data_IF_035823712403
#
_entry.id   IF_035823712403
#
_cell.length_a   1.000
_cell.length_b   1.000
_cell.length_c   1.000
_cell.angle_alpha   90.00
_cell.angle_beta   90.00
_cell.angle_gamma   90.00
#
_symmetry.space_group_name_H-M   'P 1'
#
loop_
_entity.id
_entity.type
_entity.pdbx_description
1 polymer ?
#
# COMPACT_ATOMS: atom_id res chain seq x y z
N UNK A 1 16.28 7.15 -46.11
CA UNK A 1 14.67 7.54 -47.49
C UNK A 1 14.02 6.45 -46.19
N UNK A 2 12.73 6.99 -46.15
CA UNK A 2 12.00 6.61 -44.99
C UNK A 2 11.56 4.96 -45.43
N UNK A 3 11.74 4.57 -44.91
CA UNK A 3 11.74 2.77 -44.90
C UNK A 3 9.33 2.50 -45.55
N UNK A 4 9.58 1.28 -46.50
CA UNK A 4 8.50 0.94 -46.65
C UNK A 4 7.24 0.67 -45.53
N UNK A 5 7.45 0.09 -44.42
CA UNK A 5 7.13 0.14 -43.12
C UNK A 5 6.22 1.87 -42.75
N UNK A 6 6.86 2.63 -42.82
CA UNK A 6 6.12 4.00 -42.98
C UNK A 6 5.17 4.51 -43.52
N UNK A 7 5.43 4.05 -44.30
CA UNK A 7 4.39 4.44 -45.76
C UNK A 7 3.41 3.61 -45.98
N UNK A 8 3.49 2.12 -45.70
CA UNK A 8 2.51 1.24 -45.40
C UNK A 8 1.59 1.85 -44.29
N UNK A 9 1.65 2.25 -42.84
CA UNK A 9 1.27 2.79 -41.93
C UNK A 9 0.74 3.95 -42.08
N UNK A 10 0.65 4.68 -42.78
CA UNK A 10 0.58 6.47 -43.22
C UNK A 10 -0.45 5.55 -44.78
N UNK A 11 -0.42 4.38 -45.05
CA UNK A 11 -2.02 4.34 -46.35
C UNK A 11 -2.52 3.27 -45.64
N UNK A 12 -2.65 2.46 -44.58
CA UNK A 12 -3.63 2.16 -43.28
C UNK A 12 -4.38 3.44 -42.31
N UNK A 13 -3.51 4.40 -42.11
CA UNK A 13 -4.03 5.49 -41.25
C UNK A 13 -5.26 6.10 -42.51
N UNK A 14 -4.89 6.37 -43.88
CA UNK A 14 -5.99 6.88 -44.78
C UNK A 14 -6.81 6.27 -45.25
N UNK A 15 -6.96 5.14 -45.13
CA UNK A 15 -7.90 4.28 -45.42
C UNK A 15 -8.82 3.83 -44.39
N UNK A 16 -8.91 3.98 -43.42
CA UNK A 16 -9.54 4.06 -42.25
C UNK A 16 -10.21 5.92 -42.05
N UNK A 17 -9.89 6.34 -42.25
CA UNK A 17 -10.59 7.96 -42.22
C UNK A 17 -11.46 7.86 -43.63
N UNK A 18 -11.37 7.39 -45.06
CA UNK A 18 -12.17 7.32 -45.89
C UNK A 18 -13.26 6.33 -46.04
N UNK A 19 -13.25 5.54 -44.80
CA UNK A 19 -14.42 4.59 -44.86
C UNK A 19 -15.27 5.25 -43.67
N UNK A 20 -15.43 6.18 -43.44
CA UNK A 20 -16.10 7.17 -42.03
C UNK A 20 -16.82 8.58 -42.34
N UNK A 21 -16.98 7.99 -43.95
CA UNK A 21 -17.53 9.46 -44.43
C UNK A 21 -18.30 8.64 -45.80
N UNK A 22 -19.45 8.08 -45.62
CA UNK A 22 -20.42 8.07 -46.12
C UNK A 22 -21.59 8.16 -45.77
N UNK A 23 -22.77 9.08 -45.38
CA UNK A 23 -23.78 9.34 -44.91
C UNK A 23 -24.65 7.87 -45.19
N UNK A 24 -25.62 8.14 -44.18
CA UNK A 24 -26.83 7.61 -43.60
C UNK A 24 -27.73 7.93 -44.59
N UNK A 25 -28.42 7.00 -44.91
CA UNK A 25 -29.85 7.31 -45.80
C UNK A 25 -30.67 7.27 -44.47
N UNK A 26 -32.13 7.52 -44.62
CA UNK A 26 -32.84 7.56 -43.54
C UNK A 26 -34.51 7.26 -44.26
N UNK A 27 -35.77 6.57 -43.77
CA UNK A 27 -36.07 5.59 -43.56
C UNK A 27 -37.35 5.73 -44.36
N UNK A 28 -38.10 4.27 -44.79
CA UNK A 28 -39.07 4.13 -44.79
C UNK A 28 -40.21 3.94 -43.92
N UNK A 29 -41.26 3.76 -43.81
CA UNK A 29 -42.50 3.45 -42.96
C UNK A 29 -43.40 2.25 -43.47
N UNK A 30 -43.17 1.03 -42.73
CA UNK A 30 -45.01 0.24 -42.41
C UNK A 30 -44.37 -0.91 -41.80
N UNK A 31 -45.96 -0.69 -40.64
CA UNK A 31 -46.47 -1.76 -40.03
C UNK A 31 -46.33 -2.39 -39.36
N UNK A 32 -47.44 -2.19 -38.31
CA UNK A 32 -47.77 -3.03 -37.42
C UNK A 32 -48.43 -4.23 -37.36
N UNK A 33 -47.41 -4.93 -36.52
CA UNK A 33 -48.26 -6.50 -35.68
C UNK A 33 -47.52 -6.73 -34.09
N UNK A 34 -48.04 -6.76 -33.21
CA UNK A 34 -47.98 -6.97 -31.72
C UNK A 34 -47.32 -8.47 -31.16
N UNK A 35 -46.25 -8.64 -30.86
CA UNK A 35 -46.35 -10.03 -29.89
C UNK A 35 -45.54 -9.41 -28.58
N UNK A 36 -45.72 -10.20 -27.79
CA UNK A 36 -45.41 -9.65 -26.08
C UNK A 36 -43.58 -10.19 -25.82
N UNK A 37 -43.06 -9.76 -25.20
CA UNK A 37 -41.70 -10.26 -24.97
C UNK A 37 -41.47 -10.89 -24.44
N UNK A 38 -40.74 -11.86 -25.33
CA UNK A 38 -39.85 -12.92 -24.59
C UNK A 38 -38.22 -12.11 -24.26
N UNK A 39 -38.50 -13.00 -23.11
CA UNK A 39 -36.90 -12.73 -22.07
C UNK A 39 -35.97 -13.31 -22.78
N UNK A 40 -35.02 -12.63 -23.19
CA UNK A 40 -33.89 -12.92 -23.44
C UNK A 40 -32.73 -13.41 -22.03
N UNK A 41 -32.42 -14.58 -22.40
CA UNK A 41 -31.43 -15.34 -21.16
C UNK A 41 -30.33 -15.19 -21.55
N UNK A 42 -29.49 -14.49 -20.46
CA UNK A 42 -27.94 -14.42 -20.70
C UNK A 42 -27.51 -15.65 -20.46
N UNK A 43 -26.06 -15.93 -21.09
CA UNK A 43 -25.36 -16.83 -21.31
C UNK A 43 -24.92 -17.54 -20.00
N UNK A 44 -25.49 -19.19 -19.78
CA UNK A 44 -25.23 -19.21 -18.48
C UNK A 44 -23.28 -19.55 -18.52
N UNK A 45 -22.40 -18.86 -17.28
CA UNK A 45 -21.96 -19.25 -16.72
C UNK A 45 -21.37 -20.88 -15.91
N UNK A 46 -20.75 -21.41 -16.90
CA UNK A 46 -20.72 -23.21 -15.90
C UNK A 46 -19.67 -22.90 -14.98
N UNK A 47 -20.24 -23.05 -13.75
CA UNK A 47 -19.21 -23.24 -12.57
C UNK A 47 -20.40 -22.75 -11.34
N UNK A 48 -20.52 -24.09 -11.15
CA UNK A 48 -21.40 -23.79 -9.57
C UNK A 48 -19.72 -23.55 -8.50
N UNK A 49 -20.39 -22.19 -7.83
CA UNK A 49 -19.75 -21.85 -6.66
C UNK A 49 -20.13 -22.54 -5.52
N UNK A 50 -18.89 -23.23 -4.76
CA UNK A 50 -19.25 -23.46 -3.51
C UNK A 50 -20.02 -22.69 -2.11
N UNK A 51 -21.03 -23.01 -1.53
CA UNK A 51 -22.56 -22.28 -1.01
C UNK A 51 -21.63 -21.14 0.14
N UNK A 52 -20.50 -22.52 1.06
CA UNK A 52 -19.85 -21.70 1.92
C UNK A 52 -18.80 -20.61 1.29
N UNK A 53 -18.21 -20.08 0.39
CA UNK A 53 -17.28 -19.06 0.03
C UNK A 53 -17.94 -18.19 -0.26
N UNK A 54 -19.85 -18.40 -1.28
CA UNK A 54 -20.21 -16.82 -1.39
C UNK A 54 -20.52 -16.45 0.18
N UNK A 55 -20.96 -17.24 1.15
CA UNK A 55 -21.17 -16.78 2.35
C UNK A 55 -20.32 -15.75 3.11
N UNK A 56 -19.19 -16.21 3.15
CA UNK A 56 -18.28 -15.33 3.56
C UNK A 56 -17.59 -14.08 2.78
N UNK A 57 -17.70 -14.13 1.35
CA UNK A 57 -17.47 -12.74 0.74
C UNK A 57 -18.41 -11.91 0.77
N UNK A 58 -19.67 -12.84 1.06
CA UNK A 58 -20.77 -11.71 0.90
C UNK A 58 -20.77 -11.13 2.67
N UNK A 59 -20.47 -11.35 3.63
CA UNK A 59 -20.27 -11.28 4.92
C UNK A 59 -18.98 -10.14 5.11
N UNK A 60 -17.93 -9.97 3.95
CA UNK A 60 -16.60 -9.15 3.96
C UNK A 60 -17.19 -8.18 3.10
N UNK A 61 -18.16 -8.24 2.43
CA UNK A 61 -18.72 -7.05 1.46
C UNK A 61 -19.51 -6.21 2.45
N UNK A 62 -20.61 -7.01 3.47
CA UNK A 62 -21.17 -6.43 4.16
C UNK A 62 -20.45 -5.32 5.35
N UNK A 63 -19.14 -6.06 5.66
CA UNK A 63 -17.98 -5.82 6.94
C UNK A 63 -17.48 -4.29 6.36
N UNK A 64 -17.39 -4.27 4.84
CA UNK A 64 -16.51 -3.11 4.08
C UNK A 64 -17.65 -2.30 3.99
N UNK A 65 -19.25 -2.49 3.38
CA UNK A 65 -20.33 -1.82 2.99
C UNK A 65 -20.33 -0.81 4.35
N UNK A 66 -20.35 -1.54 5.93
CA UNK A 66 -20.61 -1.26 6.79
C UNK A 66 -19.04 0.12 7.27
N UNK A 67 -18.24 -0.17 6.97
CA UNK A 67 -17.02 1.40 7.19
C UNK A 67 -17.12 1.84 6.13
N UNK A 68 -17.89 2.14 4.97
CA UNK A 68 -18.19 2.91 3.87
C UNK A 68 -19.18 3.54 4.59
N UNK A 69 -19.90 3.50 5.16
CA UNK A 69 -21.31 4.11 6.03
C UNK A 69 -20.82 4.95 6.99
N UNK A 70 -19.98 4.33 7.81
CA UNK A 70 -19.60 4.74 9.32
C UNK A 70 -18.59 6.04 8.91
N UNK A 71 -17.85 6.24 7.25
CA UNK A 71 -16.66 6.89 7.21
C UNK A 71 -17.76 8.39 6.32
N UNK A 72 -16.88 9.49 6.76
CA UNK A 72 -17.21 10.16 6.26
C UNK A 72 -16.12 11.51 5.41
N UNK A 73 -16.15 12.11 4.17
CA UNK A 73 -15.35 12.31 3.56
C UNK A 73 -15.27 13.90 2.76
N UNK A 74 -14.51 15.04 3.21
CA UNK A 74 -15.06 15.71 2.83
C UNK A 74 -13.72 16.30 2.11
N UNK A 75 -13.41 17.47 0.64
CA UNK A 75 -12.23 17.44 0.08
C UNK A 75 -12.44 17.92 -1.28
N UNK A 76 -12.21 19.13 -1.87
CA UNK A 76 -12.12 19.87 -2.71
C UNK A 76 -11.03 19.57 -3.75
N UNK A 77 -11.27 19.25 -4.95
CA UNK A 77 -10.32 19.03 -6.23
C UNK A 77 -9.50 20.33 -6.66
N UNK A 78 -8.24 20.32 -6.39
CA UNK A 78 -7.88 21.89 -6.67
C UNK A 78 -6.82 21.33 -8.35
N UNK A 79 -6.64 20.64 -8.35
CA UNK A 79 -5.64 20.29 -9.17
C UNK A 79 -7.30 20.38 -10.94
N UNK A 80 -6.38 20.47 -11.82
CA UNK A 80 -7.44 20.95 -13.07
C UNK A 80 -7.55 19.22 -13.16
N UNK A 81 -8.80 18.91 -13.98
CA UNK A 81 -9.64 17.64 -14.12
C UNK A 81 -8.67 17.01 -14.71
N UNK A 82 -8.42 17.48 -15.77
CA UNK A 82 -6.93 16.61 -16.84
C UNK A 82 -5.83 16.88 -16.30
N UNK A 83 -5.28 16.66 -15.22
CA UNK A 83 -3.96 16.80 -15.06
C UNK A 83 -3.79 15.45 -14.13
N UNK A 84 -2.59 14.79 -14.67
CA UNK A 84 -1.80 13.65 -13.84
C UNK A 84 -1.71 13.89 -12.13
N UNK A 85 -1.47 14.90 -11.48
CA UNK A 85 -1.33 15.12 -10.32
C UNK A 85 -2.86 15.36 -9.99
N UNK A 86 -2.79 14.94 -8.69
CA UNK A 86 -4.41 15.00 -8.12
C UNK A 86 -4.04 15.40 -6.48
N UNK A 87 -4.14 16.90 -6.07
CA UNK A 87 -4.38 17.70 -5.43
C UNK A 87 -5.70 17.97 -4.76
N UNK A 88 -6.11 17.36 -3.65
CA UNK A 88 -7.10 18.01 -2.85
C UNK A 88 -6.80 18.94 -1.89
N UNK A 89 -7.91 19.98 -1.31
CA UNK A 89 -7.91 21.03 -0.40
C UNK A 89 -8.23 20.43 0.20
N UNK A 90 -8.58 20.79 1.07
CA UNK A 90 -9.34 21.32 2.61
C UNK A 90 -10.05 19.76 2.86
N UNK A 91 -9.25 18.45 2.55
CA UNK A 91 -9.54 16.97 3.15
C UNK A 91 -9.70 16.86 4.71
N UNK A 92 -10.73 16.39 4.78
CA UNK A 92 -11.25 16.08 6.19
C UNK A 92 -12.35 14.58 6.01
N UNK A 93 -11.63 13.60 7.41
CA UNK A 93 -12.14 12.11 7.29
C UNK A 93 -12.24 12.12 8.52
N UNK A 94 -13.36 11.42 8.49
CA UNK A 94 -14.04 10.93 10.07
C UNK A 94 -14.42 9.78 9.75
N UNK A 95 -14.20 8.72 11.00
CA UNK A 95 -14.78 7.09 10.75
C UNK A 95 -15.17 6.94 12.36
N UNK A 96 -16.77 6.84 12.33
CA UNK A 96 -17.58 6.26 13.52
C UNK A 96 -17.68 7.77 14.22
N UNK A 97 -17.38 8.58 13.63
CA UNK A 97 -17.63 9.98 14.50
C UNK A 97 -16.19 10.80 15.08
N UNK A 98 -15.15 10.08 14.87
CA UNK A 98 -13.54 10.34 15.64
C UNK A 98 -13.10 11.00 13.89
N UNK A 99 -12.90 11.95 14.27
CA UNK A 99 -11.98 12.91 13.40
C UNK A 99 -10.60 12.37 13.12
N UNK A 100 -10.31 11.44 11.81
CA UNK A 100 -9.20 10.86 11.26
C UNK A 100 -8.09 12.03 10.68
N UNK A 101 -8.07 13.04 9.95
CA UNK A 101 -7.70 14.03 9.43
C UNK A 101 -8.48 14.94 9.55
N UNK A 102 -8.50 16.51 9.65
CA UNK A 102 -9.00 17.38 9.92
C UNK A 102 -7.92 19.02 8.80
N UNK A 103 -8.95 19.22 8.24
CA UNK A 103 -8.96 20.48 6.96
C UNK A 103 -7.61 20.49 6.50
N UNK A 104 -7.09 19.40 5.79
CA UNK A 104 -5.75 18.74 5.25
C UNK A 104 -5.71 19.22 3.99
N UNK A 105 -4.11 18.50 2.79
CA UNK A 105 -3.96 19.00 1.73
C UNK A 105 -3.40 17.41 1.45
N UNK A 106 -4.13 16.73 0.30
CA UNK A 106 -3.62 15.91 0.30
C UNK A 106 -3.17 16.00 -1.78
N UNK A 107 -1.51 16.11 -1.50
CA UNK A 107 -1.17 15.80 -3.03
C UNK A 107 0.13 15.17 -3.58
N UNK A 108 -0.64 14.37 -4.31
CA UNK A 108 -0.29 13.16 -4.84
C UNK A 108 0.05 13.44 -6.37
N UNK A 109 1.63 13.34 -6.75
CA UNK A 109 2.33 14.00 -8.28
C UNK A 109 1.99 12.49 -8.91
N UNK A 110 2.25 13.05 -10.33
CA UNK A 110 2.46 11.40 -11.22
C UNK A 110 4.70 11.55 -11.12
N UNK A 111 4.72 9.81 -11.32
CA UNK A 111 5.79 9.73 -10.92
C UNK A 111 6.48 9.88 -9.46
N UNK A 112 5.41 10.17 -8.52
CA UNK A 112 6.72 10.25 -7.38
C UNK A 112 5.75 8.39 -6.87
N UNK A 113 6.54 8.16 -5.65
CA UNK A 113 6.52 7.31 -4.83
C UNK A 113 6.32 7.63 -3.24
N UNK A 114 4.98 7.41 -2.75
CA UNK A 114 4.94 8.27 -1.35
C UNK A 114 4.76 6.98 -0.56
N UNK A 115 5.77 7.17 0.74
CA UNK A 115 5.38 6.53 1.72
C UNK A 115 4.42 7.06 2.67
N UNK A 116 3.28 6.37 3.25
CA UNK A 116 2.48 6.89 4.41
C UNK A 116 2.52 5.94 5.92
N UNK A 117 3.10 6.86 6.51
CA UNK A 117 4.02 6.80 8.00
C UNK A 117 2.52 7.24 8.92
N UNK A 118 2.33 7.45 10.62
CA UNK A 118 1.57 7.53 11.32
C UNK A 118 2.13 5.93 12.47
N UNK A 119 1.57 6.66 13.50
CA UNK A 119 0.96 5.56 14.47
C UNK A 119 0.25 5.01 14.30
N UNK A 120 0.09 3.53 14.71
CA UNK A 120 -0.91 2.51 14.28
C UNK A 120 -2.09 3.17 14.75
N UNK A 121 -3.84 2.99 14.07
CA UNK A 121 -4.81 2.79 14.44
C UNK A 121 -5.13 4.77 14.20
N UNK A 122 -3.65 5.66 13.98
CA UNK A 122 -4.54 6.89 13.18
C UNK A 122 -5.41 7.29 11.98
N UNK A 123 -5.52 5.94 11.68
CA UNK A 123 -6.44 5.92 10.35
C UNK A 123 -5.84 6.01 9.04
N UNK A 124 -4.31 5.43 8.58
CA UNK A 124 -3.50 5.06 7.42
C UNK A 124 -4.59 4.47 6.58
N UNK A 125 -4.41 3.09 6.93
CA UNK A 125 -5.70 2.23 6.00
C UNK A 125 -6.92 2.83 5.54
N UNK A 126 -7.34 3.23 6.53
CA UNK A 126 -8.80 4.41 6.01
C UNK A 126 -8.67 5.52 5.13
N UNK A 127 -7.49 5.91 5.16
CA UNK A 127 -6.97 7.17 4.22
C UNK A 127 -7.32 6.62 2.60
N UNK A 128 -6.04 5.12 2.94
CA UNK A 128 -6.05 4.41 1.42
C UNK A 128 -7.32 4.10 0.68
N UNK A 129 -8.02 3.62 1.79
CA UNK A 129 -9.45 3.14 1.27
C UNK A 129 -10.47 4.21 1.38
N UNK A 130 -10.33 5.24 1.52
CA UNK A 130 -11.14 6.42 1.22
C UNK A 130 -10.89 6.58 -0.02
N UNK A 131 -9.30 6.79 -0.75
CA UNK A 131 -8.61 7.41 -2.25
C UNK A 131 -9.46 5.76 -2.73
N UNK A 132 -8.83 4.96 -2.62
CA UNK A 132 -8.91 3.63 -3.55
C UNK A 132 -10.84 3.41 -4.09
N UNK A 133 -11.95 3.76 -3.25
CA UNK A 133 -13.03 3.55 -3.46
C UNK A 133 -13.72 5.06 -4.17
N UNK A 134 -12.74 5.57 -4.20
CA UNK A 134 -13.00 7.90 -4.88
C UNK A 134 -14.15 8.15 -3.82
N UNK A 135 -13.77 7.97 -2.51
CA UNK A 135 -14.77 9.33 -1.73
C UNK A 135 -13.62 9.95 -1.51
N UNK A 136 -12.70 10.33 -1.93
CA UNK A 136 -12.41 11.71 -2.56
C UNK A 136 -12.13 11.99 -3.82
N UNK A 137 -12.53 13.06 -4.13
CA UNK A 137 -12.94 13.62 -5.74
C UNK A 137 -11.27 13.58 -6.56
N UNK A 138 -11.20 12.43 -6.78
CA UNK A 138 -9.95 12.33 -7.89
C UNK A 138 -10.73 11.78 -9.16
N UNK A 139 -10.09 12.54 -10.59
CA UNK A 139 -10.35 12.55 -11.57
C UNK A 139 -11.09 11.40 -12.70
N UNK A 140 -11.77 11.06 -12.83
CA UNK A 140 -12.05 10.16 -13.88
C UNK A 140 -10.77 8.71 -14.49
N UNK A 141 -10.16 9.79 -15.20
CA UNK A 141 -9.33 9.18 -15.98
C UNK A 141 -7.75 8.61 -15.11
N UNK A 142 -8.24 9.08 -14.07
CA UNK A 142 -7.01 7.96 -13.18
C UNK A 142 -7.38 6.93 -12.59
N UNK A 143 -6.92 5.67 -13.09
CA UNK A 143 -7.13 4.06 -12.83
C UNK A 143 -6.67 3.91 -11.42
N UNK A 144 -7.26 3.60 -10.64
CA UNK A 144 -6.76 3.37 -8.88
C UNK A 144 -7.12 2.05 -8.54
N UNK A 145 -5.74 1.48 -8.69
CA UNK A 145 -5.99 0.06 -8.05
C UNK A 145 -5.32 -0.35 -6.32
N UNK A 146 -6.60 -0.71 -5.88
CA UNK A 146 -6.32 -0.73 -4.27
C UNK A 146 -6.17 -2.11 -3.73
N UNK A 147 -4.93 -2.66 -3.34
CA UNK A 147 -4.64 -3.85 -3.11
C UNK A 147 -5.25 -3.92 -1.61
N UNK A 148 -6.35 -4.51 -1.55
CA UNK A 148 -6.90 -4.22 -0.02
C UNK A 148 -7.01 -6.12 0.16
N UNK A 149 -7.71 -6.80 -0.62
CA UNK A 149 -7.77 -8.21 -0.38
C UNK A 149 -7.28 -9.64 -1.25
N UNK A 150 -6.86 -10.42 -0.96
CA UNK A 150 -6.04 -12.04 -1.55
C UNK A 150 -7.37 -12.46 -2.62
N UNK A 151 -6.68 -13.37 -3.56
CA UNK A 151 -7.85 -13.33 -4.25
C UNK A 151 -8.67 -14.76 -3.77
N UNK A 152 -9.90 -14.65 -4.38
CA UNK A 152 -10.23 -16.11 -4.06
C UNK A 152 -10.30 -17.16 -4.33
N UNK A 153 -10.34 -18.26 -3.57
CA UNK A 153 -10.10 -19.95 -3.88
C UNK A 153 -10.75 -19.71 -4.73
N UNK A 154 -9.98 -20.40 -6.19
CA UNK A 154 -10.80 -21.16 -7.79
C UNK A 154 -10.33 -22.12 -8.11
N UNK A 155 -10.58 -22.79 -8.94
CA UNK A 155 -10.35 -23.91 -10.08
C UNK A 155 -9.07 -23.46 -10.97
N UNK A 156 -8.73 -21.45 -11.00
CA UNK A 156 -7.99 -21.14 -12.19
C UNK A 156 -6.40 -21.18 -11.32
N UNK A 157 -5.37 -20.99 -12.50
CA UNK A 157 -4.06 -21.07 -11.91
C UNK A 157 -3.60 -19.19 -11.88
N UNK A 158 -2.26 -19.54 -10.87
CA UNK A 158 -1.85 -17.81 -10.61
C UNK A 158 -1.56 -17.08 -11.96
N UNK A 159 -0.99 -17.80 -12.62
CA UNK A 159 -0.75 -16.89 -14.60
C UNK A 159 -1.94 -16.76 -14.66
N UNK A 160 -3.18 -17.33 -14.89
CA UNK A 160 -4.72 -17.09 -15.31
C UNK A 160 -5.16 -15.84 -14.58
N UNK A 161 -5.11 -16.10 -13.48
CA UNK A 161 -5.70 -14.53 -12.59
C UNK A 161 -4.96 -13.38 -12.38
N UNK A 162 -3.60 -13.43 -12.81
CA UNK A 162 -3.24 -11.60 -13.10
C UNK A 162 -2.99 -11.76 -14.77
N UNK A 163 -3.09 -12.80 -15.79
CA UNK A 163 -3.60 -12.44 -17.40
C UNK A 163 -5.50 -11.96 -17.38
N UNK A 164 -6.13 -12.41 -16.29
CA UNK A 164 -7.52 -11.92 -16.71
C UNK A 164 -7.70 -10.41 -16.14
N UNK A 165 -7.63 -9.49 -17.28
CA UNK A 165 -7.12 -7.94 -16.78
C UNK A 165 -8.76 -7.53 -17.67
N UNK A 166 -9.72 -8.24 -18.31
CA UNK A 166 -10.59 -7.95 -19.52
C UNK A 166 -11.19 -6.18 -18.54
N UNK A 167 -11.65 -6.26 -17.36
CA UNK A 167 -12.33 -5.40 -17.14
C UNK A 167 -11.44 -4.44 -16.96
N UNK A 168 -10.06 -4.44 -16.42
CA UNK A 168 -9.03 -3.14 -16.65
C UNK A 168 -8.99 -2.98 -18.34
N UNK A 169 -8.32 -3.71 -19.27
CA UNK A 169 -8.51 -3.43 -20.28
C UNK A 169 -9.74 -2.67 -21.16
N UNK A 170 -11.20 -2.96 -20.54
CA UNK A 170 -11.96 -2.53 -21.10
C UNK A 170 -12.41 -0.96 -20.90
N UNK A 171 -12.30 -0.92 -19.45
CA UNK A 171 -11.70 0.69 -18.69
C UNK A 171 -10.77 1.69 -19.91
N UNK A 172 -9.42 0.64 -19.99
CA UNK A 172 -8.64 2.02 -20.40
C UNK A 172 -8.94 2.44 -22.25
N UNK A 173 -9.29 1.16 -22.35
CA UNK A 173 -10.28 1.18 -23.73
C UNK A 173 -11.08 1.67 -24.47
N UNK A 174 -12.37 2.50 -23.16
CA UNK A 174 -13.24 3.20 -23.26
C UNK A 174 -12.74 5.06 -22.97
N UNK A 175 -11.38 4.94 -21.70
CA UNK A 175 -10.70 5.99 -22.07
C UNK A 175 -9.95 6.73 -22.78
N UNK A 176 -9.30 5.78 -23.46
CA UNK A 176 -8.28 5.87 -24.85
C UNK A 176 -9.88 6.66 -25.90
N UNK A 177 -10.79 6.37 -25.96
CA UNK A 177 -12.04 6.16 -27.09
C UNK A 177 -12.30 8.11 -26.74
N UNK A 178 -12.32 8.12 -25.42
CA UNK A 178 -13.27 9.25 -25.18
C UNK A 178 -11.73 10.50 -25.36
N UNK A 179 -10.66 9.93 -24.88
CA UNK A 179 -9.74 11.04 -24.78
C UNK A 179 -9.53 11.57 -26.77
N UNK A 180 -9.35 10.64 -27.18
CA UNK A 180 -9.33 10.29 -28.73
C UNK A 180 -10.37 11.26 -29.25
N UNK A 181 -11.52 11.48 -28.83
CA UNK A 181 -12.64 12.41 -29.59
C UNK A 181 -12.68 13.94 -28.69
N UNK A 182 -11.95 14.13 -27.88
CA UNK A 182 -11.59 15.05 -26.54
C UNK A 182 -9.96 15.82 -27.80
N UNK A 183 -9.21 14.96 -27.75
CA UNK A 183 -7.84 15.74 -28.08
C UNK A 183 -7.18 14.32 -28.90
N UNK A 184 -7.00 14.28 -30.05
CA UNK A 184 -6.46 13.20 -30.59
C UNK A 184 -4.41 13.00 -30.41
N UNK A 185 -4.26 14.38 -30.30
CA UNK A 185 -2.40 14.33 -30.11
C UNK A 185 -2.52 14.48 -28.52
N UNK A 186 -3.16 14.24 -27.48
CA UNK A 186 -2.67 14.08 -26.01
C UNK A 186 -1.66 13.61 -25.92
N UNK A 187 -0.61 13.55 -25.19
CA UNK A 187 0.76 12.59 -24.72
C UNK A 187 -0.27 11.59 -23.89
N UNK A 188 -0.99 11.84 -23.22
CA UNK A 188 -1.96 10.86 -21.78
C UNK A 188 -2.72 9.71 -23.08
N UNK A 189 -2.86 10.10 -24.26
CA UNK A 189 -3.73 9.06 -25.31
C UNK A 189 -2.45 8.06 -25.73
N UNK A 190 -1.45 8.56 -25.60
CA UNK A 190 0.34 8.08 -26.51
C UNK A 190 0.17 6.53 -25.20
N UNK A 191 0.56 7.38 -24.04
CA UNK A 191 0.56 6.54 -22.80
C UNK A 191 -0.95 5.24 -22.26
N UNK A 192 -1.61 5.50 -22.55
CA UNK A 192 -3.09 4.58 -22.76
C UNK A 192 -2.85 3.64 -24.34
N UNK A 193 -2.41 3.97 -24.96
CA UNK A 193 -2.55 3.06 -26.10
C UNK A 193 -1.08 1.90 -25.76
N UNK A 194 0.27 2.69 -25.29
CA UNK A 194 1.50 1.98 -24.50
C UNK A 194 1.09 0.76 -23.80
N UNK A 195 0.14 1.45 -23.21
CA UNK A 195 -0.22 0.52 -21.69
C UNK A 195 -1.40 -0.77 -22.55
N UNK A 196 -2.33 -0.46 -23.29
CA UNK A 196 -2.95 -1.58 -24.17
C UNK A 196 -2.18 -2.29 -24.53
N UNK A 197 -1.15 -1.83 -25.32
CA UNK A 197 -0.19 -2.63 -26.11
C UNK A 197 0.07 -3.73 -25.24
N UNK A 198 0.69 -3.40 -24.05
CA UNK A 198 1.44 -4.08 -22.94
C UNK A 198 0.48 -5.02 -22.36
N UNK A 199 -0.68 -4.61 -22.29
CA UNK A 199 -1.62 -5.73 -21.72
C UNK A 199 -1.75 -6.81 -22.91
N UNK A 200 -2.27 -6.61 -24.29
CA UNK A 200 -2.37 -7.58 -25.41
C UNK A 200 -1.39 -8.06 -25.70
N UNK A 201 0.10 -7.98 -25.44
CA UNK A 201 1.31 -8.37 -26.18
C UNK A 201 1.04 -9.95 -26.06
N UNK A 202 2.20 -10.59 -26.82
CA UNK A 202 2.14 -12.21 -27.01
C UNK A 202 3.00 -12.61 -26.38
N UNK A 203 3.61 -11.44 -25.35
CA UNK A 203 4.40 -11.44 -24.37
C UNK A 203 4.12 -11.51 -22.91
N UNK A 204 2.76 -11.24 -22.92
CA UNK A 204 1.97 -11.39 -21.50
C UNK A 204 1.65 -12.13 -20.60
N UNK A 205 1.96 -13.59 -21.32
CA UNK A 205 2.11 -14.73 -20.43
C UNK A 205 3.62 -14.16 -19.77
N UNK A 206 4.41 -14.39 -20.38
CA UNK A 206 5.95 -14.29 -20.17
C UNK A 206 6.26 -13.42 -19.36
N UNK A 207 5.61 -12.05 -18.98
CA UNK A 207 5.32 -11.15 -17.99
C UNK A 207 4.51 -11.33 -16.87
N UNK A 208 4.02 -12.25 -17.07
CA UNK A 208 2.88 -12.51 -15.81
C UNK A 208 4.06 -13.49 -15.10
N UNK A 209 4.42 -14.75 -15.92
CA UNK A 209 5.13 -15.36 -15.32
C UNK A 209 6.58 -15.15 -14.81
N UNK A 210 7.21 -13.91 -15.37
CA UNK A 210 7.96 -12.93 -14.53
C UNK A 210 7.62 -12.80 -12.98
N UNK A 211 6.67 -11.84 -13.17
CA UNK A 211 6.41 -11.15 -11.88
C UNK A 211 6.33 -12.43 -10.92
N UNK A 212 5.14 -12.84 -11.41
CA UNK A 212 5.41 -14.52 -10.24
C UNK A 212 6.23 -14.73 -9.61
N UNK A 213 7.22 -15.61 -10.57
CA UNK A 213 8.71 -16.24 -10.09
C UNK A 213 8.91 -15.08 -9.05
N UNK A 214 9.20 -13.93 -9.14
CA UNK A 214 9.64 -12.86 -8.53
C UNK A 214 9.03 -12.63 -7.04
N UNK A 215 7.63 -12.92 -6.94
CA UNK A 215 7.72 -13.06 -6.07
C UNK A 215 7.21 -14.48 -4.87
N UNK A 216 7.78 -15.12 -5.72
CA UNK A 216 8.28 -16.86 -5.32
C UNK A 216 7.40 -17.83 -5.57
N UNK A 217 7.01 -17.75 -6.77
CA UNK A 217 5.95 -18.98 -7.74
C UNK A 217 6.90 -19.77 -8.44
N UNK A 218 7.16 -20.69 -8.36
CA UNK A 218 7.99 -21.71 -8.78
C UNK A 218 7.04 -22.13 -10.22
N UNK A 219 7.55 -22.78 -11.50
CA UNK A 219 6.88 -22.67 -12.75
C UNK A 219 5.71 -24.12 -12.59
N UNK A 220 5.99 -24.69 -11.47
CA UNK A 220 5.02 -25.92 -10.46
C UNK A 220 3.83 -25.04 -10.16
N UNK A 221 3.96 -24.13 -9.19
CA UNK A 221 3.13 -23.75 -8.43
C UNK A 221 2.27 -22.74 -9.66
N UNK A 222 2.70 -21.78 -10.36
CA UNK A 222 2.39 -21.04 -11.30
C UNK A 222 1.09 -22.00 -12.39
N UNK A 223 0.94 -23.58 -12.48
CA UNK A 223 0.14 -24.13 -13.03
C UNK A 223 -0.74 -24.92 -11.62
N UNK A 224 -0.41 -24.72 -10.49
CA UNK A 224 -1.52 -25.40 -9.60
C UNK A 224 -2.53 -24.69 -9.54
N UNK A 225 -3.79 -25.29 -8.75
CA UNK A 225 -4.57 -24.37 -8.76
C UNK A 225 -5.19 -23.65 -7.91
N UNK A 226 -5.85 -21.90 -7.59
CA UNK A 226 -5.48 -21.20 -6.24
C UNK A 226 -6.57 -21.72 -5.44
N UNK A 227 -6.63 -22.54 -5.39
CA UNK A 227 -7.78 -23.16 -4.10
C UNK A 227 -6.91 -24.52 -3.17
N UNK A 228 -5.61 -24.60 -4.06
CA UNK A 228 -4.68 -24.90 -3.34
C UNK A 228 -3.50 -24.23 -2.65
N UNK A 229 -3.70 -22.83 -2.38
CA UNK A 229 -2.98 -21.83 -1.80
C UNK A 229 -3.51 -21.06 -0.49
N UNK A 230 -2.61 -21.39 0.46
CA UNK A 230 -3.08 -20.12 1.41
C UNK A 230 -3.00 -18.93 1.05
N UNK A 231 -3.90 -18.14 2.23
CA UNK A 231 -4.67 -16.94 1.93
C UNK A 231 -3.10 -15.70 1.63
N UNK A 232 -2.16 -15.99 2.27
CA UNK A 232 -1.00 -15.29 2.19
C UNK A 232 -0.18 -15.74 0.60
N UNK A 233 -0.75 -16.89 0.20
CA UNK A 233 -0.10 -17.03 -1.39
C UNK A 233 -1.09 -16.42 -2.18
N UNK A 234 -2.40 -16.32 -2.15
CA UNK A 234 -3.60 -15.70 -2.84
C UNK A 234 -3.16 -14.02 -2.81
N UNK A 235 -2.77 -13.96 -1.81
CA UNK A 235 -2.60 -12.18 -1.47
C UNK A 235 -1.09 -11.85 -2.75
N UNK A 236 -0.06 -12.94 -2.75
CA UNK A 236 0.74 -12.51 -3.39
C UNK A 236 0.18 -12.86 -4.89
N UNK A 237 -0.41 -12.83 -5.51
CA UNK A 237 -1.14 -13.62 -6.44
C UNK A 237 -2.02 -12.32 -7.32
N UNK A 238 -2.99 -11.49 -5.82
CA UNK A 238 -3.50 -10.63 -5.91
C UNK A 238 -2.56 -9.21 -6.52
N UNK A 239 -1.51 -9.32 -5.84
CA UNK A 239 -0.08 -8.22 -5.67
C UNK A 239 0.65 -8.89 -6.98
N UNK A 240 0.74 -9.56 -7.32
CA UNK A 240 1.22 -9.47 -8.91
C UNK A 240 0.31 -9.12 -10.01
N UNK A 241 -1.07 -9.32 -9.85
CA UNK A 241 -1.51 -9.12 -10.89
C UNK A 241 -1.97 -7.09 -10.98
N UNK A 242 -1.79 -6.76 -9.51
CA UNK A 242 -1.88 -5.17 -9.42
C UNK A 242 -0.45 -4.44 -10.33
N UNK A 243 0.51 -5.98 -10.06
CA UNK A 243 1.94 -5.14 -11.07
C UNK A 243 1.68 -5.55 -12.48
N UNK A 244 0.90 -6.34 -12.78
CA UNK A 244 0.77 -6.62 -13.93
C UNK A 244 -0.04 -5.50 -14.80
N UNK A 245 -1.11 -5.18 -14.10
CA UNK A 245 -2.24 -4.15 -14.67
C UNK A 245 -1.43 -2.95 -14.57
N UNK A 246 -0.25 -2.55 -13.65
CA UNK A 246 0.25 -1.42 -14.18
C UNK A 246 -0.59 0.25 -13.81
N UNK A 247 -1.48 0.37 -13.06
CA UNK A 247 -2.18 1.30 -12.50
C UNK A 247 -1.64 2.69 -12.85
N UNK A 248 -2.46 3.98 -12.83
CA UNK A 248 -2.38 5.19 -12.92
C UNK A 248 -2.02 5.29 -11.37
N UNK A 249 -2.79 4.97 -10.63
CA UNK A 249 -2.14 4.79 -8.91
C UNK A 249 -2.64 3.54 -8.06
N UNK A 250 -1.65 3.20 -7.92
CA UNK A 250 -1.07 1.78 -6.91
C UNK A 250 -0.88 2.40 -5.47
N UNK A 251 -2.13 1.73 -4.57
CA UNK A 251 -2.38 1.76 -3.37
C UNK A 251 -1.93 0.33 -3.09
N UNK A 252 -0.93 0.20 -1.76
CA UNK A 252 -0.52 -0.88 -0.83
C UNK A 252 -0.38 -0.59 0.21
N UNK A 253 -1.26 -1.94 0.78
CA UNK A 253 -1.10 -1.57 2.47
C UNK A 253 -0.10 -2.73 2.81
N UNK A 254 0.78 -2.74 3.93
CA UNK A 254 1.95 -3.59 4.04
C UNK A 254 1.60 -4.61 3.43
N UNK A 255 2.58 -4.45 1.87
CA UNK A 255 2.68 -5.67 0.87
C UNK A 255 4.21 -6.69 1.38
N UNK A 256 4.57 -6.17 2.47
CA UNK A 256 5.79 -7.15 2.88
C UNK A 256 5.30 -8.23 4.01
N UNK A 257 4.30 -8.25 4.53
CA UNK A 257 3.55 -8.79 5.59
C UNK A 257 3.60 -10.49 4.90
N UNK A 258 3.54 -10.50 3.69
CA UNK A 258 3.27 -12.03 3.49
C UNK A 258 4.30 -12.77 2.29
N UNK A 259 5.57 -12.32 2.43
CA UNK A 259 6.78 -11.91 1.12
C UNK A 259 7.93 -12.05 2.33
N UNK A 260 8.63 -12.85 2.01
CA UNK A 260 10.03 -13.63 2.10
C UNK A 260 10.99 -12.47 1.86
N UNK A 261 11.62 -12.21 2.33
CA UNK A 261 13.15 -11.63 2.04
C UNK A 261 13.90 -11.28 0.53
N UNK A 262 13.73 -12.61 0.11
CA UNK A 262 13.70 -12.47 -1.54
C UNK A 262 13.15 -11.91 -2.52
N UNK A 263 11.93 -12.45 -2.13
CA UNK A 263 10.74 -11.43 -2.50
C UNK A 263 10.18 -9.98 -2.61
N UNK A 264 10.49 -9.61 -0.79
CA UNK A 264 10.53 -8.44 -0.75
C UNK A 264 11.65 -7.10 -1.41
N UNK A 265 12.63 -8.14 -1.53
CA UNK A 265 14.08 -7.22 -2.56
C UNK A 265 13.34 -6.96 -3.74
N UNK A 266 13.29 -8.06 -4.35
CA UNK A 266 12.51 -8.37 -5.79
C UNK A 266 11.48 -7.19 -6.09
N UNK A 267 10.49 -7.56 -5.05
CA UNK A 267 9.42 -6.04 -5.16
C UNK A 267 9.72 -4.65 -5.05
N UNK A 268 10.83 -5.03 -3.93
CA UNK A 268 11.54 -3.42 -3.74
C UNK A 268 12.22 -2.49 -5.12
N UNK A 269 13.09 -3.66 -5.68
CA UNK A 269 12.94 -3.51 -7.52
C UNK A 269 11.80 -3.05 -8.39
N UNK A 270 11.27 -3.76 -8.19
CA UNK A 270 9.96 -3.58 -9.27
C UNK A 270 9.45 -2.20 -8.79
N UNK A 271 9.18 -1.99 -7.72
CA UNK A 271 8.23 -0.78 -7.63
C UNK A 271 9.14 0.67 -7.64
N UNK A 272 10.67 0.05 -7.72
CA UNK A 272 11.26 1.63 -7.64
C UNK A 272 11.70 2.09 -8.89
N UNK A 273 11.23 1.50 -9.79
CA UNK A 273 11.07 1.41 -11.10
C UNK A 273 9.40 1.91 -11.75
N UNK A 274 8.52 2.25 -10.60
CA UNK A 274 7.07 3.17 -10.97
C UNK A 274 7.19 4.53 -10.70
N UNK A 275 6.44 4.42 -12.51
CA UNK A 275 6.63 5.89 -13.06
C UNK A 275 5.58 6.56 -12.60
N UNK A 276 4.37 6.07 -11.96
CA UNK A 276 3.02 6.59 -11.99
C UNK A 276 2.73 7.13 -10.35
N UNK A 277 1.55 7.75 -9.52
CA UNK A 277 1.87 7.13 -8.67
C UNK A 277 1.49 6.38 -7.76
N UNK A 278 2.58 5.97 -6.78
CA UNK A 278 2.48 4.67 -5.82
C UNK A 278 2.22 5.47 -4.33
N UNK A 279 1.10 4.69 -3.80
CA UNK A 279 1.36 5.52 -2.13
C UNK A 279 1.37 3.65 -1.21
N UNK A 280 2.30 3.54 -0.65
CA UNK A 280 2.48 2.39 0.29
C UNK A 280 2.45 3.20 1.69
N UNK A 281 1.90 1.96 2.46
CA UNK A 281 2.16 1.81 4.09
C UNK A 281 3.22 0.51 3.89
N UNK A 282 3.90 1.06 4.61
CA UNK A 282 5.00 -0.26 5.06
C UNK A 282 5.57 0.18 6.81
N UNK A 283 6.06 -0.64 7.50
CA UNK A 283 6.35 -0.32 9.02
C UNK A 283 7.84 -0.49 8.40
N UNK A 284 8.40 -0.74 7.42
CA UNK A 284 10.10 -0.95 7.15
C UNK A 284 10.48 -0.39 6.88
N UNK A 285 11.34 0.09 7.53
CA UNK A 285 12.32 1.69 6.74
C UNK A 285 13.21 1.19 5.85
N UNK A 286 13.57 0.11 5.93
CA UNK A 286 14.41 -0.19 4.38
C UNK A 286 13.69 -0.35 3.00
N UNK A 287 12.94 -1.06 3.36
CA UNK A 287 11.88 -1.10 2.16
C UNK A 287 11.12 0.19 1.93
N UNK A 288 10.48 1.59 3.16
CA UNK A 288 10.52 3.11 2.57
C UNK A 288 11.61 3.65 1.47
N UNK A 289 12.72 3.32 2.59
CA UNK A 289 13.85 3.67 2.26
C UNK A 289 14.73 3.13 0.60
N UNK A 290 14.58 2.24 0.12
CA UNK A 290 14.42 1.46 -1.32
C UNK A 290 13.32 2.28 -2.49
N UNK A 291 12.08 2.30 -2.13
CA UNK A 291 11.02 2.75 -2.66
C UNK A 291 11.03 4.51 -3.09
N UNK A 292 10.67 4.90 -1.49
CA UNK A 292 9.73 6.46 -1.76
C UNK A 292 10.81 6.90 -1.99
N UNK A 293 9.99 8.04 -2.59
CA UNK A 293 10.65 9.51 -3.13
C UNK A 293 10.17 10.42 -2.13
N UNK A 294 9.22 10.74 -1.50
CA UNK A 294 8.34 11.22 -0.27
C UNK A 294 7.89 10.76 0.53
N UNK A 295 7.53 10.96 1.73
CA UNK A 295 7.28 10.54 2.74
C UNK A 295 5.82 10.91 3.52
N UNK A 296 4.75 10.55 3.67
CA UNK A 296 3.67 11.56 4.17
C UNK A 296 3.46 10.77 5.22
N UNK A 297 3.86 11.89 6.16
CA UNK A 297 3.52 11.96 8.08
C UNK A 297 1.94 11.99 8.22
N UNK A 298 1.39 11.11 8.52
CA UNK A 298 -0.17 11.54 9.44
C UNK A 298 0.25 11.74 10.94
N UNK A 299 -0.16 12.90 11.44
CA UNK A 299 0.52 13.30 12.24
C UNK A 299 -0.73 14.40 12.95
N UNK A 300 -1.15 14.43 14.51
CA UNK A 300 -2.19 15.36 14.41
C UNK A 300 -3.00 15.86 13.40
N UNK A 301 -4.05 14.48 13.29
CA UNK A 301 -4.72 14.92 12.27
C UNK A 301 -4.69 15.87 11.17
N UNK A 302 -3.33 15.57 10.67
CA UNK A 302 -2.95 16.33 9.31
C UNK A 302 -1.86 15.44 8.69
N UNK A 303 -2.04 15.40 7.27
CA UNK A 303 -0.81 15.25 6.26
C UNK A 303 0.37 16.50 6.04
N UNK A 304 1.65 15.83 6.64
CA UNK A 304 2.98 16.30 6.34
C UNK A 304 3.78 15.72 5.26
N UNK A 305 3.90 16.80 4.48
CA UNK A 305 5.02 16.13 3.07
C UNK A 305 6.71 16.72 3.49
N UNK A 306 7.50 15.35 3.18
CA UNK A 306 8.84 15.66 3.25
C UNK A 306 9.28 15.03 1.88
N UNK A 307 10.18 15.86 1.07
CA UNK A 307 10.92 15.32 0.15
C UNK A 307 11.77 14.64 0.28
N UNK A 308 12.20 13.19 -0.45
CA UNK A 308 13.10 12.17 0.24
C UNK A 308 12.71 10.61 0.40
N UNK A 309 13.79 10.01 1.26
CA UNK A 309 13.44 8.69 1.43
C UNK A 309 13.56 9.01 3.06
N UNK A 310 13.14 7.51 3.52
CA UNK A 310 12.62 7.66 4.86
C UNK A 310 13.85 8.23 5.65
N UNK A 311 15.50 7.95 5.82
CA UNK A 311 16.10 8.71 6.36
C UNK A 311 16.10 9.72 6.53
N UNK A 312 15.99 10.48 5.00
CA UNK A 312 15.64 12.03 4.78
C UNK A 312 14.82 12.32 5.73
N UNK A 313 13.65 11.83 5.61
CA UNK A 313 12.72 12.11 6.50
C UNK A 313 12.77 12.48 7.78
N UNK A 314 13.45 11.23 8.49
CA UNK A 314 13.84 11.43 9.95
C UNK A 314 14.91 12.52 10.35
N UNK A 315 15.70 12.50 9.92
CA UNK A 315 16.68 13.95 9.91
C UNK A 315 15.64 14.85 10.11
N UNK A 316 15.27 15.25 8.90
CA UNK A 316 14.47 16.68 8.89
C UNK A 316 13.67 16.91 9.85
N UNK A 317 12.92 15.73 10.21
CA UNK A 317 11.70 16.18 11.61
C UNK A 317 12.63 15.96 13.07
N UNK A 318 13.68 15.28 12.98
CA UNK A 318 14.72 15.89 14.15
C UNK A 318 14.90 17.21 14.45
N UNK A 319 15.29 17.72 12.92
CA UNK A 319 16.18 19.09 12.79
C UNK A 319 15.04 20.06 13.06
N UNK A 320 13.62 19.59 12.57
CA UNK A 320 12.90 20.84 12.75
C UNK A 320 11.72 20.78 14.20
N UNK A 321 12.32 19.81 15.16
CA UNK A 321 11.53 19.44 16.30
C UNK A 321 12.54 20.38 16.97
N UNK A 322 13.83 20.20 17.20
CA UNK A 322 15.04 20.72 17.73
C UNK A 322 14.29 22.46 17.23
N UNK A 323 14.43 22.67 16.41
CA UNK A 323 14.18 23.84 15.95
C UNK A 323 12.80 24.49 16.51
N UNK A 324 11.99 23.83 16.47
CA UNK A 324 10.74 24.02 17.50
C UNK A 324 10.95 24.02 19.12
N UNK A 325 11.44 23.06 19.53
CA UNK A 325 11.72 23.54 21.21
C UNK A 325 12.40 24.27 21.46
N UNK A 326 14.12 24.23 20.64
CA UNK A 326 14.50 26.22 20.93
C UNK A 326 13.52 27.39 21.19
N UNK A 327 12.75 27.52 19.79
CA UNK A 327 11.91 28.43 19.72
C UNK A 327 10.81 28.81 20.44
N UNK A 328 9.92 27.08 21.44
CA UNK A 328 9.18 27.25 22.74
C UNK A 328 10.08 27.32 23.67
N UNK A 329 11.14 27.28 23.92
CA UNK A 329 12.23 27.39 25.18
C UNK A 329 11.84 29.05 25.14
N UNK A 330 12.88 29.58 24.21
CA UNK A 330 13.16 30.96 24.04
C UNK A 330 11.62 31.80 24.12
N UNK A 331 10.18 31.23 23.96
CA UNK A 331 9.23 32.10 23.75
C UNK A 331 8.90 31.66 25.29
N UNK A 332 8.81 31.00 25.92
CA UNK A 332 8.59 30.78 27.33
C UNK A 332 9.64 31.60 28.40
N UNK A 333 11.00 31.57 27.86
CA UNK A 333 12.01 32.69 29.02
C UNK A 333 11.73 34.09 28.57
N UNK A 334 11.12 34.34 27.15
CA UNK A 334 10.52 35.72 27.02
C UNK A 334 9.52 36.18 27.53
N UNK A 335 8.62 35.22 28.18
CA UNK A 335 6.90 35.39 28.57
C UNK A 335 7.40 35.40 30.30
N UNK A 336 8.17 34.31 30.83
CA UNK A 336 8.62 34.35 32.14
C UNK A 336 9.37 35.95 32.40
N UNK A 337 10.14 36.36 31.65
CA UNK A 337 11.20 37.57 32.24
C UNK A 337 10.31 38.76 31.59
N UNK A 338 9.12 38.76 30.96
CA UNK A 338 8.31 39.75 30.75
C UNK A 338 7.24 39.88 31.98
N UNK A 339 6.88 38.77 32.34
CA UNK A 339 5.83 38.70 33.43
C UNK A 339 6.24 38.83 34.98
N UNK A 340 7.62 38.40 34.98
CA UNK A 340 8.54 39.03 35.91
C UNK A 340 9.05 40.43 36.33
N UNK A 341 8.68 41.20 34.93
CA UNK A 341 9.13 42.43 34.93
C UNK A 341 8.21 43.40 35.06
N UNK A 342 6.93 42.63 34.64
CA UNK A 342 5.54 43.30 34.93
C UNK A 342 5.26 43.32 36.61
N UNK A 343 5.36 42.25 37.45
CA UNK A 343 4.92 42.18 38.94
C UNK A 343 6.20 42.70 39.88
N UNK A 344 7.37 42.79 38.98
CA UNK A 344 8.23 44.02 39.99
C UNK A 344 8.10 45.43 39.86
N UNK A 345 7.65 45.93 38.87
CA UNK A 345 7.32 47.37 38.25
C UNK A 345 6.04 48.06 37.98
N UNK A 346 5.47 46.92 37.96
CA UNK A 346 3.80 47.63 37.20
C UNK A 346 3.39 48.44 38.53
N UNK A 347 3.33 48.33 39.70
CA UNK A 347 2.98 49.24 41.10
C UNK A 347 4.54 50.60 41.13
N UNK A 348 5.53 50.29 40.63
CA UNK A 348 6.90 51.21 40.53
C UNK A 348 6.33 52.74 40.25
N UNK A 349 7.31 53.64 40.27
CA UNK A 349 7.12 55.25 39.74
C UNK A 349 6.30 54.62 38.72
N UNK A 350 5.64 56.02 38.20
CA UNK A 350 4.92 56.43 37.10
C UNK A 350 5.71 55.85 35.85
N UNK A 351 6.79 56.05 35.41
CA UNK A 351 7.49 55.59 34.53
C UNK A 351 7.66 54.17 33.71
N UNK A 352 7.86 53.59 35.00
CA UNK A 352 8.46 51.90 35.60
C UNK A 352 6.98 51.58 35.30
N UNK A 353 5.70 52.32 35.62
CA UNK A 353 4.64 51.32 35.35
C UNK A 353 3.77 51.63 34.04
N UNK A 354 4.53 52.86 33.58
CA UNK A 354 3.88 52.73 32.13
C UNK A 354 4.85 51.97 30.91
N UNK A 355 6.05 51.39 31.66
CA UNK A 355 7.10 50.53 30.48
C UNK A 355 6.73 49.32 30.73
N UNK A 356 5.96 48.56 32.35
CA UNK A 356 4.89 47.53 32.36
C UNK A 356 4.09 47.15 31.37
N UNK A 357 3.12 48.35 31.67
CA UNK A 357 1.80 48.39 30.77
C UNK A 357 2.59 48.03 29.15
N UNK A 358 3.29 48.88 28.31
CA UNK A 358 3.86 48.52 27.37
C UNK A 358 3.97 47.03 26.88
N UNK A 359 4.86 46.51 27.80
CA UNK A 359 5.05 44.80 27.62
C UNK A 359 4.08 44.08 28.25
N UNK A 360 3.36 44.39 29.12
CA UNK A 360 1.99 43.50 29.18
C UNK A 360 1.05 43.50 27.83
N UNK A 361 1.14 44.52 27.16
CA UNK A 361 0.35 45.13 25.86
C UNK A 361 0.91 44.10 24.50
N UNK A 362 2.60 43.73 24.37
CA UNK A 362 3.31 43.36 23.85
C UNK A 362 2.95 41.27 24.33
N UNK A 363 2.76 41.38 25.79
CA UNK A 363 2.88 40.01 25.84
C UNK A 363 1.38 39.59 26.18
N UNK A 364 0.26 40.46 26.04
CA UNK A 364 -1.18 39.61 25.54
C UNK A 364 -0.88 39.78 23.68
N UNK A 365 -0.54 40.60 22.67
CA UNK A 365 -0.22 40.79 21.46
C UNK A 365 0.34 39.31 20.85
N UNK A 366 1.50 38.75 21.53
CA UNK A 366 2.24 37.63 21.46
C UNK A 366 1.69 35.82 21.99
N UNK A 367 1.10 36.31 22.94
CA UNK A 367 -0.23 35.05 23.21
C UNK A 367 -1.65 35.23 22.27
N UNK A 368 -2.18 36.39 21.88
CA UNK A 368 -3.00 36.17 20.85
C UNK A 368 -2.56 35.90 19.12
N UNK A 369 -1.15 35.79 18.83
CA UNK A 369 -0.55 35.09 17.59
C UNK A 369 -0.70 34.06 17.84
N UNK A 370 -0.72 33.33 18.80
CA UNK A 370 0.19 31.93 18.69
C UNK A 370 1.13 31.65 19.13
N UNK A 371 1.28 30.91 20.54
CA UNK A 371 2.29 30.29 20.83
C UNK A 371 2.69 29.04 20.28
N UNK A 372 4.28 29.34 20.18
CA UNK A 372 4.98 27.25 19.55
C UNK A 372 4.38 26.60 20.37
N UNK A 373 3.66 25.25 19.75
CA UNK A 373 3.93 24.31 20.47
C UNK A 373 5.07 23.49 21.00
N UNK A 374 4.90 22.63 22.27
CA UNK A 374 5.78 22.22 22.62
C UNK A 374 5.85 20.91 21.79
N UNK A 375 7.21 20.42 21.92
CA UNK A 375 7.38 18.94 20.84
C UNK A 375 6.99 18.36 21.55
N UNK A 376 6.11 17.09 21.74
CA UNK A 376 5.17 16.05 22.33
C UNK A 376 6.30 15.00 21.83
N UNK A 377 6.90 14.34 22.48
CA UNK A 377 7.76 13.22 21.61
C UNK A 377 6.91 12.24 21.37
N UNK A 378 7.03 11.08 20.62
CA UNK A 378 5.82 9.55 20.38
C UNK A 378 6.57 8.64 21.52
N UNK A 379 5.31 8.42 21.80
CA UNK A 379 5.81 7.39 23.15
C UNK A 379 5.87 6.12 22.41
N UNK A 380 7.47 5.74 23.22
CA UNK A 380 8.34 4.73 22.91
C UNK A 380 8.07 3.71 23.40
N UNK A 381 7.53 2.54 22.72
CA UNK A 381 7.20 1.36 24.45
C UNK A 381 8.55 0.79 24.27
N UNK A 382 9.31 0.64 25.59
CA UNK A 382 10.70 0.06 25.84
C UNK A 382 10.84 -1.39 26.13
N UNK A 383 11.19 -2.08 25.33
CA UNK A 383 11.17 -4.09 25.59
C UNK A 383 12.32 -4.07 26.55
N UNK A 384 11.90 -4.07 27.92
CA UNK A 384 13.00 -4.52 28.71
C UNK A 384 12.99 -6.17 29.50
N UNK A 385 13.80 -6.57 28.44
CA UNK A 385 13.98 -8.51 28.59
C UNK A 385 15.46 -8.65 29.84
N UNK A 386 15.06 -9.10 30.79
CA UNK A 386 15.65 -9.41 32.04
C UNK A 386 17.16 -10.33 31.91
N UNK A 387 18.06 -9.84 31.96
CA UNK A 387 19.39 -10.77 31.75
C UNK A 387 19.11 -11.95 32.13
N UNK A 388 19.13 -13.14 31.97
CA UNK A 388 19.48 -14.75 31.56
C UNK A 388 20.19 -15.23 33.17
N UNK A 389 21.17 -14.52 33.84
CA UNK A 389 22.30 -15.12 34.55
C UNK A 389 22.99 -15.66 33.83
N UNK A 390 23.82 -16.68 34.70
CA UNK A 390 24.84 -17.36 33.98
C UNK A 390 24.38 -19.16 33.76
N UNK A 391 24.34 -19.43 32.57
CA UNK A 391 24.24 -20.94 32.40
C UNK A 391 25.25 -21.38 31.71
N UNK A 392 25.86 -22.61 31.74
CA UNK A 392 27.13 -23.33 31.31
C UNK A 392 26.89 -23.72 29.51
N UNK A 393 27.91 -23.24 28.74
CA UNK A 393 27.84 -23.73 27.59
C UNK A 393 27.47 -25.54 27.50
N UNK A 394 27.11 -26.15 26.34
CA UNK A 394 25.94 -25.68 26.16
C UNK A 394 25.00 -25.52 26.36
N UNK A 395 23.62 -24.09 25.55
CA UNK A 395 22.49 -24.24 26.59
C UNK A 395 21.84 -24.86 25.52
N UNK A 396 21.81 -24.95 24.06
CA UNK A 396 20.83 -25.97 22.71
C UNK A 396 21.78 -26.55 21.94
N UNK A 397 21.39 -27.63 22.19
CA UNK A 397 22.48 -28.60 21.02
C UNK A 397 21.23 -29.34 20.81
N UNK A 398 21.11 -29.20 18.93
CA UNK A 398 20.84 -29.84 18.04
C UNK A 398 21.43 -30.88 17.38
N UNK A 399 21.93 -31.83 17.84
CA UNK A 399 22.59 -33.56 16.67
C UNK A 399 21.16 -34.57 16.47
N UNK A 400 21.78 -34.35 15.27
CA UNK A 400 21.15 -35.62 13.95
C UNK A 400 19.73 -35.60 14.09
N UNK A 401 19.71 -34.59 14.44
CA UNK A 401 17.87 -33.79 14.03
C UNK A 401 17.47 -34.32 11.83
N UNK A 402 16.50 -35.14 12.05
CA UNK A 402 15.95 -35.54 10.82
C UNK A 402 14.32 -35.52 11.50
N UNK A 403 13.67 -34.76 10.35
CA UNK A 403 12.26 -34.35 10.70
C UNK A 403 11.42 -33.99 9.46
N UNK A 404 10.26 -34.56 9.26
CA UNK A 404 8.89 -35.06 8.23
C UNK A 404 7.99 -35.18 8.80
N UNK A 405 6.70 -34.02 8.51
CA UNK A 405 5.17 -34.61 8.94
C UNK A 405 5.02 -35.85 8.23
N UNK A 406 4.53 -36.35 7.66
CA UNK A 406 4.57 -37.32 7.01
C UNK A 406 5.33 -38.54 6.54
N UNK A 407 5.02 -39.55 6.74
CA UNK A 407 6.31 -41.11 6.49
C UNK A 407 6.16 -40.98 5.18
N UNK A 408 5.25 -40.83 4.07
CA UNK A 408 5.62 -40.36 2.72
C UNK A 408 6.22 -39.24 1.98
N UNK A 409 5.95 -38.17 3.21
CA UNK A 409 6.34 -36.47 2.93
C UNK A 409 7.49 -36.42 2.70
N UNK A 410 8.40 -35.34 2.29
CA UNK A 410 9.50 -34.98 1.81
C UNK A 410 10.50 -34.26 3.13
N UNK A 411 11.21 -34.93 3.70
CA UNK A 411 12.37 -34.38 4.58
C UNK A 411 12.14 -32.78 4.73
N UNK A 412 11.60 -32.39 6.07
CA UNK A 412 12.17 -30.94 6.44
C UNK A 412 13.62 -30.78 6.81
N UNK A 413 14.05 -31.67 7.59
CA UNK A 413 15.46 -31.54 7.92
C UNK A 413 16.07 -33.21 7.65
N UNK A 414 17.21 -33.19 7.23
CA UNK A 414 17.81 -34.46 7.32
C UNK A 414 19.55 -34.52 7.83
N UNK A 415 19.72 -35.16 9.25
CA UNK A 415 20.86 -34.86 9.98
C UNK A 415 21.57 -33.50 10.30
N UNK A 416 20.29 -32.35 10.97
CA UNK A 416 20.27 -30.95 11.35
C UNK A 416 21.26 -31.45 12.67
N UNK A 417 22.84 -30.16 12.46
CA UNK A 417 23.35 -30.03 13.84
C UNK A 417 23.91 -28.87 14.12
N UNK A 418 23.46 -28.22 15.41
CA UNK A 418 24.00 -26.86 15.56
C UNK A 418 23.67 -26.89 16.79
N UNK A 419 24.69 -26.07 17.49
CA UNK A 419 24.30 -25.15 19.30
C UNK A 419 24.33 -23.83 19.25
N UNK A 420 23.44 -23.59 19.89
CA UNK A 420 23.29 -22.32 20.80
C UNK A 420 23.87 -21.79 21.64
N UNK A 421 24.73 -20.52 21.98
CA UNK A 421 25.28 -20.71 23.51
C UNK A 421 24.14 -19.31 23.90
N UNK A 422 24.70 -19.00 24.98
CA UNK A 422 23.89 -17.27 25.51
C UNK A 422 24.00 -16.25 24.90
N UNK A 423 25.65 -16.06 24.45
CA UNK A 423 25.56 -14.99 23.63
C UNK A 423 25.17 -14.73 22.10
N UNK A 424 24.81 -15.86 21.46
CA UNK A 424 24.48 -15.91 20.01
C UNK A 424 23.19 -15.38 19.80
N UNK A 425 23.53 -14.58 18.65
CA UNK A 425 22.09 -13.67 18.05
C UNK A 425 21.67 -14.73 16.91
N UNK A 426 20.62 -16.17 16.87
CA UNK A 426 20.69 -16.55 15.91
C UNK A 426 18.99 -15.76 14.94
N UNK A 427 19.17 -15.41 13.67
CA UNK A 427 18.57 -15.40 12.66
C UNK A 427 18.26 -16.05 11.64
N UNK A 428 16.72 -17.45 11.77
CA UNK A 428 16.57 -18.11 10.55
C UNK A 428 15.84 -17.46 9.14
N UNK A 429 16.88 -17.93 9.00
CA UNK A 429 16.14 -17.41 7.22
C UNK A 429 16.02 -18.42 6.20
N UNK A 430 15.01 -17.65 5.09
CA UNK A 430 14.70 -19.09 4.23
C UNK A 430 13.46 -18.80 3.24
N UNK A 431 13.34 -19.58 2.32
CA UNK A 431 11.45 -19.10 1.65
C UNK A 431 10.33 -19.63 2.53
N UNK A 432 9.53 -19.15 2.62
CA UNK A 432 8.42 -19.61 3.01
C UNK A 432 7.93 -20.98 2.98
N UNK A 433 7.70 -21.59 3.35
CA UNK A 433 7.50 -23.50 3.67
C UNK A 433 9.41 -23.86 3.92
N UNK A 434 10.12 -23.19 4.15
CA UNK A 434 11.77 -24.18 4.36
C UNK A 434 11.62 -24.78 5.63
N UNK A 435 10.38 -24.66 6.56
CA UNK A 435 10.37 -25.22 7.76
C UNK A 435 10.78 -23.93 8.98
N UNK A 436 10.61 -23.25 9.09
CA UNK A 436 11.42 -22.23 10.18
C UNK A 436 10.62 -22.19 11.16
N UNK A 437 9.45 -22.21 11.15
CA UNK A 437 8.42 -22.34 12.21
C UNK A 437 8.66 -23.83 12.68
N UNK A 438 8.54 -24.31 12.27
CA UNK A 438 8.88 -25.93 12.48
C UNK A 438 9.84 -26.32 13.27
N UNK A 439 11.20 -25.55 12.41
CA UNK A 439 12.34 -25.50 13.97
C UNK A 439 12.33 -25.17 15.29
N UNK A 440 11.39 -23.76 15.51
CA UNK A 440 11.02 -23.28 16.43
C UNK A 440 10.26 -24.24 17.38
N UNK A 441 9.39 -25.00 17.08
CA UNK A 441 8.53 -25.73 17.14
C UNK A 441 9.60 -27.12 18.07
N UNK A 442 9.98 -27.28 16.77
CA UNK A 442 11.07 -28.62 17.81
C UNK A 442 11.99 -28.29 18.90
N UNK A 443 12.52 -27.13 18.81
CA UNK A 443 13.10 -26.77 19.81
C UNK A 443 12.58 -25.93 21.39
N UNK A 444 11.38 -25.53 20.71
CA UNK A 444 10.17 -25.29 22.32
C UNK A 444 9.74 -26.63 23.05
N UNK A 445 10.01 -28.13 21.72
CA UNK A 445 9.56 -29.15 22.29
C UNK A 445 7.64 -29.42 21.46
N UNK A 446 7.15 -27.97 21.50
CA UNK A 446 5.48 -28.82 20.60
C UNK A 446 5.44 -29.95 19.60
N UNK A 447 6.59 -30.32 19.13
CA UNK A 447 6.28 -31.15 17.93
C UNK A 447 7.59 -32.12 18.46
N UNK A 448 7.02 -33.80 18.72
CA UNK A 448 7.79 -34.84 18.80
C UNK A 448 8.61 -35.18 17.62
N UNK A 449 9.91 -35.64 17.40
CA UNK A 449 10.76 -36.17 16.64
C UNK A 449 10.65 -37.59 16.64
N UNK A 450 9.57 -38.00 15.24
CA UNK A 450 9.45 -39.27 14.79
C UNK A 450 10.19 -40.23 14.83
N UNK A 451 11.76 -39.92 14.78
CA UNK A 451 12.44 -41.04 15.12
C UNK A 451 13.67 -41.02 16.41
N UNK A 452 13.18 -40.95 17.63
CA UNK A 452 13.69 -41.25 18.86
C UNK A 452 13.20 -42.80 19.08
N UNK A 453 14.01 -44.01 19.33
CA UNK A 453 14.11 -44.97 20.28
C UNK A 453 13.15 -44.53 21.49
N UNK A 454 12.18 -45.22 21.92
CA UNK A 454 11.96 -44.55 23.20
C UNK A 454 12.06 -43.91 24.19
N UNK A 455 11.83 -42.64 24.49
CA UNK A 455 12.51 -41.99 25.01
C UNK A 455 11.54 -41.66 26.40
N UNK A 456 11.69 -42.81 27.35
CA UNK A 456 11.25 -42.64 28.53
C UNK A 456 11.91 -41.68 29.45
N UNK A 457 11.22 -40.34 29.53
CA UNK A 457 11.72 -39.25 29.86
C UNK A 457 10.81 -38.17 29.49
N UNK A 458 10.81 -36.73 30.12
CA UNK A 458 10.94 -35.28 29.53
C UNK A 458 12.20 -35.14 29.25
N UNK A 459 12.36 -34.03 27.84
CA UNK A 459 13.25 -33.76 27.63
C UNK A 459 13.83 -32.65 29.02
N UNK A 460 15.24 -33.30 29.19
CA UNK A 460 15.68 -32.56 30.20
C UNK A 460 16.17 -31.36 29.40
N UNK A 461 15.91 -29.55 29.37
CA UNK A 461 16.71 -28.82 29.81
C UNK A 461 17.80 -28.88 31.29
N UNK A 462 18.77 -29.12 30.51
CA UNK A 462 19.84 -29.09 32.05
C UNK A 462 21.32 -28.37 31.39
#
# INVERSE_FOLDING_TARGET
MPSDLAKKKAAKKKEAAKARQRPRRAPEENGDAGTEPQEVRAPEANGTPLPEVDALTKELEDFELKKAAARAVTGVLASHPNSTDVHIINLSLTFHGQELLSDTKLELNSGRRYGLIGLNGIGKSMLLSAIGKREVPIPEHIDIYHLTREMPPSDKTPLQCVMEVDTERSMLEREAERLAHEDAECEKLMELYERLEELDADKAEARASRILHGLGFTPAMQRKKLKDFSGGWRMRVALARALFIRPFMLLLDEPTNHLDLDACVWLEEELKTFKRILVLISHSQDFLNGICTNIIHMHNRKLKYYTGNYDQYVKTRLELEENQMKRFHWEQDQIAHMKNYIARFGHGSAKLARQAQSKEKTLQKMMASGLTERVVNDKTLSFYFPPCGKIPPPVIMVQNVSFKYTKDGPWIYNNLEFGIDLDTRVALVGPNGAGKSTLLKLLTGEVCLQHRLPCSGPLFFG
#
